data_IF_837287793377
#
_entry.id   IF_837287793377
#
_cell.length_a   1.000
_cell.length_b   1.000
_cell.length_c   1.000
_cell.angle_alpha   90.00
_cell.angle_beta   90.00
_cell.angle_gamma   90.00
#
_symmetry.space_group_name_H-M   'P 1'
#
loop_
_entity.id
_entity.type
_entity.pdbx_description
1 polymer ?
#
# COMPACT_ATOMS: atom_id res chain seq x y z
N UNK A 1 -7.38 -12.87 -4.21
CA UNK A 1 -6.55 -11.85 -4.25
C UNK A 1 -6.73 -10.63 -3.06
N UNK A 2 -5.89 -9.89 -2.87
CA UNK A 2 -6.65 -8.47 -1.73
C UNK A 2 -5.88 -7.16 -2.22
N UNK A 3 -6.11 -6.34 -1.86
CA UNK A 3 -5.74 -4.63 -2.48
C UNK A 3 -5.49 -4.12 -1.26
N UNK A 4 -3.91 -3.62 -0.86
CA UNK A 4 -3.56 -2.85 0.60
C UNK A 4 -3.37 -1.55 -0.30
N UNK A 5 -3.80 -1.04 -1.19
CA UNK A 5 -2.90 0.63 -1.35
C UNK A 5 -4.04 0.95 -3.07
N UNK A 6 -5.13 1.89 -2.00
CA UNK A 6 -6.22 2.23 -2.71
C UNK A 6 -6.12 3.96 -2.47
N UNK A 7 -6.55 5.02 -3.26
CA UNK A 7 -6.68 6.19 -2.92
C UNK A 7 -7.99 6.44 -2.67
N UNK A 8 -8.33 6.78 -2.00
CA UNK A 8 -10.05 7.74 -1.97
C UNK A 8 -9.74 8.96 -2.25
N UNK A 9 -8.75 9.82 -2.10
CA UNK A 9 -8.69 10.93 -2.28
C UNK A 9 -8.12 11.52 -3.79
N UNK A 10 -7.15 10.64 -4.21
CA UNK A 10 -6.90 10.77 -5.80
C UNK A 10 -5.90 11.63 -6.23
N UNK A 11 -5.48 11.77 -7.43
CA UNK A 11 -4.94 13.34 -7.21
C UNK A 11 -6.30 14.46 -7.84
N UNK A 12 -7.39 14.08 -8.10
CA UNK A 12 -8.39 15.34 -8.35
C UNK A 12 -9.00 15.95 -7.22
N UNK A 13 -8.50 16.85 -6.87
CA UNK A 13 -8.61 18.52 -5.89
C UNK A 13 -10.33 18.41 -5.93
N UNK A 14 -10.78 18.71 -6.56
CA UNK A 14 -12.25 19.87 -7.25
C UNK A 14 -13.82 18.77 -6.34
N UNK A 15 -13.25 17.72 -5.65
CA UNK A 15 -14.05 16.73 -5.37
C UNK A 15 -14.64 17.68 -3.92
N UNK A 16 -15.73 18.06 -3.13
CA UNK A 16 -15.66 18.43 -1.73
C UNK A 16 -16.15 17.15 -0.84
N UNK A 17 -16.49 16.04 -1.18
CA UNK A 17 -17.01 15.07 -0.36
C UNK A 17 -15.74 13.66 -1.10
N UNK A 18 -15.34 13.14 -0.57
CA UNK A 18 -14.72 12.00 -1.33
C UNK A 18 -15.36 10.36 -0.26
N UNK A 19 -15.97 10.81 0.76
CA UNK A 19 -16.89 9.36 1.17
C UNK A 19 -17.39 8.97 0.63
N UNK A 20 -18.15 9.15 -0.65
CA UNK A 20 -18.78 8.56 -1.10
C UNK A 20 -18.05 7.58 -2.28
N UNK A 21 -16.25 7.48 -2.00
CA UNK A 21 -15.54 6.96 -3.06
C UNK A 21 -15.43 5.54 -2.44
N UNK A 22 -15.74 5.79 -0.85
CA UNK A 22 -15.25 4.77 0.03
C UNK A 22 -16.35 3.81 -0.75
N UNK A 23 -17.41 4.00 -0.74
CA UNK A 23 -18.66 2.87 -1.05
C UNK A 23 -18.22 2.30 -2.44
N UNK A 24 -17.57 3.40 -3.55
CA UNK A 24 -17.52 2.78 -4.91
C UNK A 24 -16.20 1.43 -4.97
N UNK A 25 -15.79 1.72 -3.97
CA UNK A 25 -14.26 0.94 -3.78
C UNK A 25 -14.62 -0.07 -3.38
N UNK A 26 -15.53 -0.40 -2.07
CA UNK A 26 -16.20 -1.28 -1.44
C UNK A 26 -16.79 -2.59 -2.44
N UNK A 27 -17.66 -1.84 -3.03
CA UNK A 27 -18.71 -2.31 -4.27
C UNK A 27 -17.53 -2.74 -5.48
N UNK A 28 -16.58 -2.13 -5.83
CA UNK A 28 -15.41 -3.02 -6.98
C UNK A 28 -14.81 -4.39 -5.77
N UNK A 29 -14.34 -3.70 -4.73
CA UNK A 29 -13.71 -5.04 -4.26
C UNK A 29 -14.43 -6.64 -4.11
N UNK A 30 -15.58 -6.32 -3.92
CA UNK A 30 -16.76 -7.14 -3.72
C UNK A 30 -17.01 -7.91 -5.38
N UNK A 31 -16.97 -6.57 -6.42
CA UNK A 31 -17.02 -7.32 -7.88
C UNK A 31 -16.03 -8.31 -8.38
N UNK A 32 -14.70 -7.86 -7.39
CA UNK A 32 -13.69 -8.29 -7.92
C UNK A 32 -13.02 -9.40 -7.50
N UNK A 33 -13.97 -9.82 -6.45
CA UNK A 33 -14.14 -11.52 -5.44
C UNK A 33 -12.84 -10.89 -4.46
N UNK A 34 -12.15 -9.93 -4.25
CA UNK A 34 -10.95 -9.55 -3.11
C UNK A 34 -11.31 -10.17 -1.66
N UNK A 35 -10.13 -10.29 -1.10
CA UNK A 35 -10.27 -10.86 0.28
C UNK A 35 -9.82 -9.97 0.90
N UNK A 36 -9.73 -8.74 0.88
CA UNK A 36 -9.58 -7.70 1.61
C UNK A 36 -9.17 -6.70 0.80
N UNK A 37 -9.25 -4.96 1.70
CA UNK A 37 -9.39 -3.97 1.37
C UNK A 37 -8.51 -3.01 1.62
N UNK A 38 -7.74 -2.03 1.69
CA UNK A 38 -6.84 -1.44 2.31
C UNK A 38 -6.83 0.00 1.43
N UNK A 39 -7.37 0.93 2.22
CA UNK A 39 -7.25 2.55 1.60
C UNK A 39 -6.42 3.06 2.37
N UNK A 40 -5.51 3.65 1.18
CA UNK A 40 -3.69 4.15 1.38
C UNK A 40 -4.20 5.82 1.07
N UNK A 41 -4.17 6.11 1.48
CA UNK A 41 -3.56 8.00 0.50
C UNK A 41 -2.40 8.45 1.04
N UNK A 42 -2.05 9.43 0.19
CA UNK A 42 -0.47 10.23 0.47
C UNK A 42 -1.25 11.29 2.01
N UNK A 43 -0.56 10.86 3.06
CA UNK A 43 -0.52 12.01 4.19
C UNK A 43 0.93 12.83 4.56
N UNK A 44 0.56 14.09 4.49
CA UNK A 44 -0.90 14.45 5.48
C UNK A 44 -1.49 14.98 4.47
N UNK A 45 -2.99 14.70 4.71
CA UNK A 45 -4.01 14.81 3.60
C UNK A 45 -4.14 16.60 3.53
N UNK A 46 -4.65 17.12 2.41
CA UNK A 46 -4.36 18.66 1.81
C UNK A 46 -5.78 19.22 1.89
N UNK A 47 -6.84 18.35 1.89
CA UNK A 47 -7.91 17.89 2.85
C UNK A 47 -8.39 18.36 3.96
N UNK A 48 -9.67 19.72 4.03
CA UNK A 48 -10.06 20.26 5.54
C UNK A 48 -10.89 19.21 6.42
N UNK A 49 -11.26 17.92 5.78
CA UNK A 49 -12.75 17.22 6.12
C UNK A 49 -12.94 15.86 5.92
N UNK A 50 -11.33 15.64 5.84
CA UNK A 50 -11.38 13.84 6.39
C UNK A 50 -12.11 12.94 7.48
N UNK A 51 -12.55 14.18 7.86
CA UNK A 51 -13.42 13.28 9.19
C UNK A 51 -14.56 12.35 8.78
N UNK A 52 -15.37 12.87 7.70
CA UNK A 52 -16.24 11.80 6.89
C UNK A 52 -15.39 10.63 6.31
N UNK A 53 -14.00 10.67 5.77
CA UNK A 53 -13.45 9.51 5.03
C UNK A 53 -13.59 8.72 6.29
N UNK A 54 -12.99 9.06 7.19
CA UNK A 54 -12.43 8.50 8.32
C UNK A 54 -13.78 7.36 8.86
N UNK A 55 -14.92 8.22 8.89
CA UNK A 55 -16.03 7.74 9.90
C UNK A 55 -16.85 6.49 8.21
N UNK A 56 -17.02 6.94 7.19
CA UNK A 56 -17.33 6.02 6.53
C UNK A 56 -16.26 4.79 6.48
N UNK A 57 -14.99 4.69 6.86
CA UNK A 57 -14.12 4.06 6.33
C UNK A 57 -14.28 2.90 7.74
N UNK A 58 -14.13 3.18 8.88
CA UNK A 58 -14.94 2.73 10.05
C UNK A 58 -15.88 1.93 10.44
N UNK A 59 -17.13 2.95 9.49
CA UNK A 59 -18.25 2.30 8.86
C UNK A 59 -18.17 0.78 8.13
N UNK A 60 -17.17 0.92 7.26
CA UNK A 60 -17.04 -0.57 6.75
C UNK A 60 -16.02 -1.19 7.05
N UNK A 61 -15.00 -1.22 8.01
CA UNK A 61 -14.10 -2.41 9.16
C UNK A 61 -15.16 -3.03 9.57
N UNK A 62 -16.36 -2.57 10.12
CA UNK A 62 -17.37 -2.89 10.93
C UNK A 62 -18.92 -4.11 10.04
N UNK A 63 -18.78 -3.44 8.99
CA UNK A 63 -20.22 -3.67 8.09
C UNK A 63 -19.53 -4.59 6.72
N UNK A 64 -18.31 -4.37 6.16
CA UNK A 64 -18.25 -5.38 5.21
C UNK A 64 -17.77 -6.83 5.26
N UNK A 65 -18.14 -7.49 4.32
CA UNK A 65 -17.89 -9.08 4.06
C UNK A 65 -16.45 -9.13 4.25
N UNK A 66 -15.40 -8.44 3.60
CA UNK A 66 -14.27 -7.99 3.72
C UNK A 66 -13.53 -7.22 5.08
N UNK A 67 -12.22 -7.70 5.37
CA UNK A 67 -11.51 -7.36 5.81
C UNK A 67 -11.19 -6.11 5.46
N UNK A 68 -11.60 -4.29 5.76
CA UNK A 68 -10.59 -3.14 5.12
C UNK A 68 -10.40 -2.73 6.39
N UNK A 69 -9.24 -2.14 6.06
CA UNK A 69 -7.89 -1.73 6.99
C UNK A 69 -8.04 -0.03 5.95
N UNK A 70 -7.08 1.10 6.71
CA UNK A 70 -7.19 2.59 6.75
C UNK A 70 -5.55 2.58 7.04
N UNK A 71 -4.74 2.78 5.97
CA UNK A 71 -3.68 3.02 6.24
C UNK A 71 -3.28 4.80 5.75
N UNK A 72 -1.75 5.20 5.35
CA UNK A 72 -1.41 6.15 5.45
C UNK A 72 0.30 6.13 4.10
N UNK A 73 -0.58 6.34 3.21
CA UNK A 73 1.16 6.35 1.91
C UNK A 73 2.39 7.78 2.66
N UNK A 74 3.11 8.04 2.96
CA UNK A 74 4.10 8.71 3.20
C UNK A 74 5.34 8.80 1.98
N UNK A 75 5.92 9.86 2.12
CA UNK A 75 7.38 10.24 1.15
C UNK A 75 8.15 9.90 1.85
N UNK A 76 9.25 9.45 1.84
CA UNK A 76 10.66 9.33 1.81
C UNK A 76 11.50 9.71 1.05
N UNK A 77 12.39 11.12 1.83
CA UNK A 77 12.53 10.96 3.33
C UNK A 77 10.98 11.92 3.69
N UNK A 78 10.96 11.68 5.26
CA UNK A 78 9.85 12.90 5.89
C UNK A 78 9.81 13.01 7.05
N UNK A 79 9.51 14.48 7.35
CA UNK A 79 9.34 14.46 8.92
C UNK A 79 7.67 13.93 9.92
N UNK A 80 6.86 14.30 8.61
CA UNK A 80 5.59 13.24 9.09
C UNK A 80 5.88 12.47 10.49
N UNK A 81 4.64 12.69 11.19
CA UNK A 81 4.57 11.94 12.70
C UNK A 81 3.26 10.91 11.62
N UNK A 82 3.19 9.91 11.77
CA UNK A 82 2.00 8.94 11.56
C UNK A 82 0.91 8.90 12.88
N UNK A 83 -0.49 9.24 12.45
CA UNK A 83 -1.12 8.84 13.55
C UNK A 83 -1.51 7.66 13.87
N UNK A 84 -1.59 7.38 15.25
CA UNK A 84 -2.75 6.32 15.62
C UNK A 84 -3.59 5.55 15.08
N UNK A 85 -4.42 6.21 14.93
CA UNK A 85 -5.59 5.70 13.81
C UNK A 85 -5.66 5.22 12.60
N UNK A 86 -4.39 5.12 12.41
CA UNK A 86 -4.05 4.09 10.82
C UNK A 86 -3.94 2.95 10.90
N UNK A 87 -4.17 2.03 10.54
CA UNK A 87 -3.76 0.62 10.83
C UNK A 87 -2.31 -0.04 10.22
N UNK A 88 -1.74 0.77 9.27
CA UNK A 88 -0.95 0.61 8.53
C UNK A 88 -0.21 1.97 8.18
N UNK A 89 0.81 1.72 7.02
CA UNK A 89 2.06 2.74 6.73
C UNK A 89 2.82 2.40 5.48
N UNK A 90 2.26 2.88 4.34
CA UNK A 90 3.14 2.51 3.22
C UNK A 90 4.50 4.04 3.15
N UNK A 91 5.17 3.94 2.62
CA UNK A 91 6.71 4.63 2.28
C UNK A 91 6.86 4.94 0.35
N UNK A 92 6.38 6.23 0.22
CA UNK A 92 6.52 6.45 -1.08
C UNK A 92 8.15 6.97 -1.17
N UNK A 93 8.75 6.44 -1.90
CA UNK A 93 10.33 6.69 -2.17
C UNK A 93 10.12 7.52 -3.38
N UNK A 94 11.04 8.87 -3.04
CA UNK A 94 10.74 9.96 -3.45
C UNK A 94 11.82 9.99 -4.48
N UNK A 95 11.72 10.74 -6.07
CA UNK A 95 12.89 10.64 -6.78
C UNK A 95 14.03 11.04 -6.38
N UNK A 96 15.65 10.42 -7.13
CA UNK A 96 16.75 10.55 -6.78
C UNK A 96 16.94 9.56 -5.45
N UNK A 97 16.55 9.11 -4.75
CA UNK A 97 16.56 8.19 -3.44
C UNK A 97 16.85 6.95 -3.85
N UNK A 98 17.29 5.80 -3.16
CA UNK A 98 17.52 4.42 -3.77
C UNK A 98 16.60 3.37 -2.23
N UNK A 99 16.30 2.40 -3.08
CA UNK A 99 15.95 1.29 -1.92
C UNK A 99 16.32 1.03 -0.67
N UNK A 100 18.13 1.21 -0.74
CA UNK A 100 18.48 0.59 0.98
C UNK A 100 18.13 2.31 1.43
N UNK A 101 18.32 3.32 1.07
CA UNK A 101 17.71 4.53 1.81
C UNK A 101 15.98 4.65 2.44
N UNK A 102 15.21 3.99 1.61
CA UNK A 102 14.29 3.66 1.67
C UNK A 102 14.17 2.50 2.94
N UNK A 103 14.44 1.81 3.01
CA UNK A 103 14.52 0.50 4.09
C UNK A 103 14.99 0.88 5.33
N UNK A 104 15.85 1.92 5.03
CA UNK A 104 16.85 2.55 6.40
C UNK A 104 15.58 3.52 6.90
N UNK A 105 15.07 4.30 6.48
CA UNK A 105 14.34 5.47 6.48
C UNK A 105 13.28 4.75 6.92
N UNK A 106 12.05 3.89 6.56
CA UNK A 106 11.12 3.00 6.66
C UNK A 106 11.26 2.14 8.11
N UNK A 107 12.50 2.47 8.27
CA UNK A 107 12.80 2.06 10.01
C UNK A 107 12.52 2.71 10.74
N UNK A 108 13.16 3.50 10.87
CA UNK A 108 13.44 4.75 11.75
C UNK A 108 12.03 5.23 11.80
N UNK A 109 10.69 5.24 11.07
CA UNK A 109 9.51 5.77 11.20
C UNK A 109 8.55 4.71 11.13
N UNK A 110 8.93 3.37 11.62
CA UNK A 110 7.86 2.45 11.80
C UNK A 110 7.33 2.47 10.81
N UNK A 111 7.72 2.29 9.63
CA UNK A 111 6.81 2.15 8.09
C UNK A 111 6.75 0.78 7.81
N UNK A 112 5.79 0.01 7.41
CA UNK A 112 5.32 -1.04 7.41
C UNK A 112 5.53 -1.68 6.10
N UNK A 113 5.29 -1.20 5.03
CA UNK A 113 5.81 -1.50 3.38
C UNK A 113 6.39 -0.60 2.84
N UNK A 114 7.09 -0.91 2.10
CA UNK A 114 7.92 0.58 1.06
C UNK A 114 6.76 0.12 -0.24
N UNK A 115 6.48 1.60 -0.47
CA UNK A 115 5.27 1.54 -1.71
C UNK A 115 5.77 1.28 -3.35
N UNK A 116 5.46 0.68 -4.06
CA UNK A 116 5.73 1.17 -5.79
C UNK A 116 7.98 1.06 -5.44
N UNK A 117 8.47 -0.01 -5.11
CA UNK A 117 9.46 0.80 -4.72
C UNK A 117 10.91 1.18 -5.83
N UNK A 118 10.88 0.80 -6.94
CA UNK A 118 11.07 1.73 -8.39
C UNK A 118 10.12 2.30 -9.30
N UNK A 119 9.10 2.56 -8.97
CA UNK A 119 8.28 3.72 -9.26
C UNK A 119 8.74 5.35 -9.23
N UNK A 120 8.23 5.64 -10.21
CA UNK A 120 8.29 7.38 -9.86
C UNK A 120 9.68 8.48 -9.71
N UNK A 121 10.55 7.59 -10.19
CA UNK A 121 12.55 8.15 -10.61
C UNK A 121 12.96 7.57 -9.37
N UNK A 122 12.16 6.59 -8.33
CA UNK A 122 13.19 5.83 -7.28
C UNK A 122 14.03 4.90 -7.97
N UNK A 123 15.14 4.52 -7.43
CA UNK A 123 16.40 4.08 -7.69
C UNK A 123 16.66 2.62 -7.03
N UNK A 124 16.46 1.55 -7.61
CA UNK A 124 16.48 -0.05 -7.30
C UNK A 124 18.16 -0.48 -7.44
N UNK A 125 17.96 -0.55 -8.61
CA UNK A 125 19.49 -1.10 -9.14
C UNK A 125 20.41 -1.45 -8.29
N UNK A 126 21.10 -2.76 -7.99
CA UNK A 126 21.87 -3.29 -6.72
C UNK A 126 21.37 -2.95 -5.53
N UNK A 127 20.05 -3.19 -4.60
CA UNK A 127 19.41 -2.99 -3.37
C UNK A 127 20.00 -4.70 -2.98
N UNK A 128 20.74 -4.35 -1.80
CA UNK A 128 21.24 -5.45 -1.10
C UNK A 128 20.25 -6.06 0.15
N UNK A 129 18.85 -6.37 -0.58
CA UNK A 129 17.99 -6.62 0.01
C UNK A 129 18.05 -7.90 1.32
N UNK A 130 19.23 -8.66 1.58
CA UNK A 130 19.69 -9.57 2.44
C UNK A 130 19.90 -9.03 3.55
N UNK A 131 19.73 -7.30 3.39
CA UNK A 131 20.78 -6.66 5.37
C UNK A 131 19.18 -6.06 5.81
N UNK A 132 17.89 -6.04 4.66
CA UNK A 132 16.70 -5.45 5.32
C UNK A 132 15.79 -6.56 5.98
N UNK A 133 16.59 -7.99 5.54
CA UNK A 133 14.85 -9.26 5.63
C UNK A 133 14.55 -9.34 6.84
N UNK A 134 15.39 -9.04 7.79
CA UNK A 134 14.56 -8.97 9.57
C UNK A 134 13.87 -8.37 9.68
N UNK A 135 13.60 -7.06 9.41
CA UNK A 135 13.51 -5.73 9.81
C UNK A 135 11.81 -5.78 9.86
N UNK A 136 11.38 -6.71 8.95
CA UNK A 136 9.32 -6.32 9.47
C UNK A 136 9.14 -5.68 8.15
N UNK A 137 9.79 -5.00 7.55
CA UNK A 137 9.45 -3.99 6.34
C UNK A 137 9.01 -5.18 5.20
N UNK A 138 7.63 -4.89 4.62
CA UNK A 138 7.64 -5.43 3.14
C UNK A 138 7.88 -4.77 2.06
N UNK A 139 7.70 -5.22 0.92
CA UNK A 139 7.88 -4.55 -0.52
C UNK A 139 6.67 -4.58 -1.26
N UNK A 140 5.69 -4.05 -1.81
CA UNK A 140 4.83 -4.00 -2.04
C UNK A 140 4.61 -3.94 -3.99
N UNK A 141 4.23 -5.14 -3.94
CA UNK A 141 3.99 -5.04 -5.63
C UNK A 141 2.63 -4.32 -5.67
N UNK A 142 3.11 -3.33 -6.82
CA UNK A 142 2.04 -2.06 -7.15
C UNK A 142 1.81 -2.32 -8.68
N UNK A 143 0.54 -2.77 -8.86
CA UNK A 143 -0.23 -3.24 -10.45
C UNK A 143 0.41 -2.35 -11.34
N UNK A 144 -0.16 -0.87 -10.61
CA UNK A 144 0.45 0.63 -11.66
C UNK A 144 1.58 0.17 -11.31
N UNK A 145 2.25 0.43 -10.99
CA UNK A 145 4.18 0.51 -10.25
C UNK A 145 5.07 -0.85 -11.21
N UNK A 146 4.81 -1.54 -11.55
CA UNK A 146 4.81 -2.82 -12.22
C UNK A 146 5.63 -2.33 -13.96
N UNK A 147 5.62 -1.30 -14.33
CA UNK A 147 5.56 -0.42 -15.71
C UNK A 147 7.29 -0.16 -15.48
N UNK A 148 7.73 0.41 -14.00
CA UNK A 148 8.76 0.73 -13.51
C UNK A 148 9.96 -0.01 -13.20
N UNK A 149 9.24 -1.43 -12.83
CA UNK A 149 10.16 -2.17 -12.28
C UNK A 149 10.79 -3.45 -13.00
N UNK A 150 12.13 -3.97 -11.91
CA UNK A 150 12.56 -5.42 -13.04
C UNK A 150 11.89 -6.48 -12.08
N UNK A 151 11.55 -7.60 -12.84
CA UNK A 151 11.01 -9.04 -11.60
C UNK A 151 11.95 -9.53 -11.09
N UNK A 152 12.99 -9.11 -11.19
CA UNK A 152 13.88 -9.90 -10.46
C UNK A 152 13.97 -9.41 -8.63
N UNK A 153 13.62 -8.51 -8.57
CA UNK A 153 13.58 -7.44 -7.24
C UNK A 153 12.65 -8.54 -6.25
N UNK A 154 11.23 -8.68 -6.87
CA UNK A 154 10.71 -9.83 -6.54
C UNK A 154 10.96 -10.80 -6.55
N UNK A 155 11.35 -11.77 -7.54
CA UNK A 155 12.00 -12.71 -7.02
C UNK A 155 13.31 -13.24 -6.21
N UNK A 156 13.79 -11.73 -6.03
CA UNK A 156 14.75 -11.74 -4.66
C UNK A 156 14.22 -11.40 -3.48
N UNK A 157 12.60 -10.68 -3.09
CA UNK A 157 12.44 -10.59 -2.07
C UNK A 157 11.58 -12.10 -1.64
N UNK A 158 11.49 -13.05 -2.52
CA UNK A 158 10.71 -13.85 -2.17
C UNK A 158 11.81 -15.13 -1.68
N UNK A 159 12.81 -14.99 -2.48
CA UNK A 159 13.85 -15.81 -2.08
C UNK A 159 14.54 -15.78 -0.60
N UNK A 160 14.33 -14.22 -0.25
CA UNK A 160 14.98 -14.05 1.24
C UNK A 160 13.29 -13.84 2.43
N UNK A 161 12.36 -14.31 1.74
CA UNK A 161 11.21 -14.40 2.61
C UNK A 161 10.64 -13.09 3.32
N UNK A 162 10.92 -11.67 1.98
CA UNK A 162 10.24 -10.59 2.42
C UNK A 162 8.83 -10.28 1.81
N UNK A 163 8.19 -10.24 2.73
CA UNK A 163 6.64 -10.28 2.32
C UNK A 163 6.62 -9.04 0.89
N UNK A 164 5.23 -9.70 0.40
CA UNK A 164 5.12 -8.97 -0.71
C UNK A 164 3.24 -8.66 -0.79
N UNK A 165 3.22 -7.20 0.12
CA UNK A 165 1.58 -7.17 -0.20
C UNK A 165 0.96 -6.75 -1.76
N UNK A 166 -0.11 -7.00 -2.01
CA UNK A 166 -0.49 -6.87 -3.22
C UNK A 166 -1.50 -4.98 -2.78
N UNK A 167 -0.76 -4.10 -3.95
CA UNK A 167 -1.89 -3.38 -4.25
C UNK A 167 -1.45 -2.65 -5.50
N UNK A 168 -3.11 -1.93 -5.43
CA UNK A 168 -3.46 -1.52 -7.09
C UNK A 168 -2.28 -0.35 -7.58
N UNK A 169 -2.57 0.58 -6.54
CA UNK A 169 -2.24 2.19 -6.45
C UNK A 169 -3.24 3.17 -7.27
N UNK A 170 -4.62 2.38 -7.17
CA UNK A 170 -5.74 2.72 -7.97
C UNK A 170 -6.10 4.05 -7.09
N UNK A 171 -5.86 4.99 -8.42
CA UNK A 171 -6.85 6.22 -7.72
C UNK A 171 -8.63 6.68 -8.37
N UNK A 172 -8.93 5.20 -9.00
CA UNK A 172 -10.33 5.28 -9.24
C UNK A 172 -10.82 3.94 -9.01
N UNK A 173 -12.22 3.22 -8.77
CA UNK A 173 -12.42 1.84 -8.59
C UNK A 173 -11.81 1.30 -9.61
N UNK A 174 -12.50 1.33 -11.12
CA UNK A 174 -12.10 0.88 -12.14
C UNK A 174 -10.56 0.46 -12.77
N UNK A 175 -9.80 1.63 -11.83
CA UNK A 175 -8.10 0.98 -11.57
C UNK A 175 -7.69 -0.37 -11.08
N UNK A 176 -8.99 -0.75 -10.11
CA UNK A 176 -8.35 -1.72 -9.44
C UNK A 176 -8.44 -3.28 -10.09
N UNK A 177 -7.24 -4.07 -9.42
CA UNK A 177 -6.72 -5.33 -10.01
C UNK A 177 -5.71 -5.88 -10.61
N UNK A 178 -5.37 -6.96 -10.57
CA UNK A 178 -3.99 -7.41 -10.93
C UNK A 178 -3.18 -7.89 -12.25
N UNK A 179 -4.47 -7.37 -13.74
CA UNK A 179 -4.08 -8.55 -14.52
C UNK A 179 -2.23 -8.20 -14.93
N UNK A 180 -1.44 -7.54 -14.78
CA UNK A 180 0.01 -7.32 -15.27
C UNK A 180 0.60 -8.65 -13.86
N UNK A 181 0.20 -8.70 -12.68
CA UNK A 181 0.86 -8.94 -11.38
C UNK A 181 0.37 -10.65 -11.95
N UNK A 182 -0.69 -11.10 -12.47
CA UNK A 182 -1.27 -12.72 -13.19
C UNK A 182 -0.33 -13.27 -14.01
N UNK A 183 -0.21 -12.02 -15.51
CA UNK A 183 0.44 -12.18 -16.50
C UNK A 183 1.94 -12.37 -16.09
N UNK A 184 2.57 -11.56 -15.49
CA UNK A 184 3.86 -12.33 -15.12
C UNK A 184 4.12 -13.12 -14.15
N UNK A 185 3.35 -13.77 -13.59
CA UNK A 185 3.58 -15.02 -12.47
C UNK A 185 4.16 -14.16 -11.41
N UNK A 186 4.20 -13.32 -10.99
CA UNK A 186 4.56 -12.52 -9.91
C UNK A 186 3.62 -13.62 -8.60
N UNK A 187 4.57 -13.67 -7.69
CA UNK A 187 4.08 -14.04 -6.38
C UNK A 187 3.73 -13.49 -5.25
N UNK A 188 3.20 -13.26 -4.35
CA UNK A 188 2.29 -12.35 -3.55
C UNK A 188 2.47 -13.31 -2.48
N UNK A 189 2.71 -12.42 -0.98
CA UNK A 189 2.52 -13.40 0.17
C UNK A 189 1.06 -13.25 0.54
N UNK A 190 0.48 -14.26 1.02
CA UNK A 190 -0.80 -14.39 1.54
C UNK A 190 -1.22 -13.78 2.94
N UNK A 191 -2.41 -13.09 2.96
CA UNK A 191 -3.02 -11.83 3.28
C UNK A 191 -2.46 -12.44 4.72
N UNK A 192 -2.81 -13.20 5.72
CA UNK A 192 -2.55 -13.81 6.36
C UNK A 192 -1.00 -13.84 7.19
N UNK A 193 0.14 -13.99 6.31
CA UNK A 193 1.36 -13.81 6.58
C UNK A 193 1.94 -12.41 6.12
N UNK A 194 1.01 -11.21 6.11
CA UNK A 194 1.66 -9.64 6.15
C UNK A 194 1.62 -9.31 8.07
N UNK A 195 2.80 -8.68 8.08
CA UNK A 195 3.26 -8.68 9.01
C UNK A 195 2.31 -7.73 9.77
N UNK A 196 1.91 -6.64 9.27
CA UNK A 196 1.04 -5.48 10.13
C UNK A 196 -0.11 -5.88 9.88
N UNK A 197 -0.82 -7.37 9.51
CA UNK A 197 -1.95 -7.98 9.18
C UNK A 197 -2.23 -8.78 11.21
N UNK A 198 -1.07 -9.53 11.20
CA UNK A 198 -1.16 -10.04 12.35
C UNK A 198 -1.41 -9.55 13.49
N UNK A 199 -0.26 -8.17 13.91
CA UNK A 199 -0.70 -7.08 14.70
C UNK A 199 -2.14 -6.88 15.08
N UNK A 200 -2.71 -6.64 14.43
CA UNK A 200 -3.99 -5.95 13.92
C UNK A 200 -5.33 -6.71 14.90
N UNK A 201 -5.10 -8.20 15.25
CA UNK A 201 -6.04 -8.97 16.06
C UNK A 201 -6.97 -9.51 15.00
N UNK A 202 -6.95 -10.21 14.18
CA UNK A 202 -7.75 -10.95 13.18
C UNK A 202 -7.65 -11.92 13.04
N UNK A 203 -6.89 -12.73 13.73
CA UNK A 203 -6.84 -14.46 13.72
C UNK A 203 -7.51 -14.55 15.60
#
# INVERSE_FOLDING_TARGET
>A
MYDLHVHIIGHDKRIRDYSPNVDTYVLQAEMLGLKALGFVDHYPYRLKNVKKIKEKVEYYKKNADIPVWYGAEIYLPSNTRIPKYFDYSLGHVRAGYNLEEAFKMANQKNIDAIAHPCAYGARCSYARLEQYKNLGICLEISEKGLIYLPQWLYEKAVALGIPLPLGSDAHSPDEMGFPEVVERGLKWTPLEEIPFVEESGWL
#
